data_IF_870576582685
#
_entry.id   IF_870576582685
#
_cell.length_a   1.000
_cell.length_b   1.000
_cell.length_c   1.000
_cell.angle_alpha   90.00
_cell.angle_beta   90.00
_cell.angle_gamma   90.00
#
_symmetry.space_group_name_H-M   'P 1'
#
loop_
_entity.id
_entity.type
_entity.pdbx_description
1 polymer ?
#
# COMPACT_ATOMS: atom_id res chain seq x y z
N UNK A 1 -6.48 20.74 -9.28
CA UNK A 1 -8.09 20.32 -9.54
C UNK A 1 -7.76 18.79 -10.09
N UNK A 2 -7.29 19.04 -10.84
CA UNK A 2 -6.36 18.06 -12.31
C UNK A 2 -6.04 16.37 -11.10
N UNK A 3 -5.07 16.47 -10.30
CA UNK A 3 -4.71 15.49 -9.35
C UNK A 3 -5.39 14.77 -8.24
N UNK A 4 -6.15 15.51 -7.82
CA UNK A 4 -7.14 14.87 -7.27
C UNK A 4 -8.46 13.87 -8.10
N UNK A 5 -8.69 14.41 -9.05
CA UNK A 5 -9.05 13.54 -10.14
C UNK A 5 -8.44 12.32 -10.74
N UNK A 6 -6.99 11.92 -10.66
CA UNK A 6 -6.18 10.92 -11.19
C UNK A 6 -6.46 10.35 -9.99
N UNK A 7 -6.06 10.69 -8.69
CA UNK A 7 -6.07 9.76 -7.75
C UNK A 7 -7.48 9.20 -7.35
N UNK A 8 -8.85 9.48 -7.80
CA UNK A 8 -9.89 9.05 -7.14
C UNK A 8 -10.03 8.02 -8.71
N UNK A 9 -9.36 8.49 -9.91
CA UNK A 9 -10.22 7.17 -11.02
C UNK A 9 -8.78 6.62 -10.90
N UNK A 10 -7.39 6.38 -10.24
CA UNK A 10 -6.73 5.33 -9.91
C UNK A 10 -7.23 4.44 -9.15
N UNK A 11 -8.19 5.04 -7.84
CA UNK A 11 -8.80 4.35 -6.83
C UNK A 11 -9.92 3.66 -7.52
N UNK A 12 -10.35 3.70 -8.36
CA UNK A 12 -11.53 3.45 -9.24
C UNK A 12 -11.05 2.23 -9.92
N UNK A 13 -9.89 2.09 -10.58
CA UNK A 13 -9.48 1.37 -11.26
C UNK A 13 -8.86 0.24 -10.40
N UNK A 14 -8.11 0.44 -9.53
CA UNK A 14 -7.63 -0.56 -8.34
C UNK A 14 -9.17 -1.65 -7.90
N UNK A 15 -10.00 -0.59 -7.48
CA UNK A 15 -11.22 -1.31 -7.18
C UNK A 15 -12.09 -2.06 -8.06
N UNK A 16 -11.74 -1.57 -10.01
CA UNK A 16 -11.57 -2.34 -10.44
C UNK A 16 -10.64 -4.08 -11.09
N UNK A 17 -9.90 -3.74 -10.55
CA UNK A 17 -8.98 -4.97 -10.29
C UNK A 17 -7.90 -4.51 -11.87
N UNK A 18 -7.58 -3.07 -11.56
CA UNK A 18 -6.83 -2.62 -13.26
C UNK A 18 -5.96 -1.91 -12.43
N UNK A 19 -5.23 -2.64 -11.75
CA UNK A 19 -3.64 -1.94 -10.82
C UNK A 19 -3.07 -1.34 -12.50
N UNK A 20 -2.60 -2.05 -13.54
CA UNK A 20 -1.78 -1.15 -14.68
C UNK A 20 -2.39 0.01 -14.94
N UNK A 21 -3.62 0.20 -15.24
CA UNK A 21 -4.53 1.53 -15.48
C UNK A 21 -3.98 2.40 -14.45
N UNK A 22 -4.37 2.04 -13.30
CA UNK A 22 -3.94 3.08 -11.45
C UNK A 22 -2.64 3.22 -12.24
N UNK A 23 -1.59 2.38 -12.20
CA UNK A 23 -0.04 3.07 -12.66
C UNK A 23 -0.40 3.74 -13.33
N UNK A 24 -0.60 4.05 -14.75
CA UNK A 24 -0.90 5.00 -15.91
C UNK A 24 -0.88 6.32 -15.28
N UNK A 25 -1.80 6.36 -14.44
CA UNK A 25 -2.33 7.79 -13.88
C UNK A 25 -1.43 8.41 -12.69
N UNK A 26 -0.70 7.70 -12.12
CA UNK A 26 -0.03 7.55 -10.68
C UNK A 26 1.47 7.74 -10.95
N UNK A 27 2.15 7.11 -11.96
CA UNK A 27 3.45 7.32 -12.07
C UNK A 27 4.09 8.30 -12.57
N UNK A 28 3.36 9.35 -13.39
CA UNK A 28 3.53 10.82 -14.23
C UNK A 28 3.69 11.83 -12.67
N UNK A 29 3.12 11.48 -11.28
CA UNK A 29 2.58 11.80 -10.47
C UNK A 29 4.02 10.92 -9.14
N UNK A 30 4.68 10.40 -9.65
CA UNK A 30 5.87 9.45 -8.53
C UNK A 30 6.36 10.85 -7.47
N UNK A 31 6.88 11.19 -8.24
CA UNK A 31 7.79 12.52 -7.44
C UNK A 31 6.98 13.73 -6.82
N UNK A 32 5.76 13.44 -6.83
CA UNK A 32 5.30 14.57 -6.27
C UNK A 32 4.01 13.72 -4.79
N UNK A 33 4.47 12.41 -4.98
CA UNK A 33 3.73 11.51 -4.10
C UNK A 33 4.51 10.94 -3.36
N UNK A 34 5.78 11.04 -3.71
CA UNK A 34 7.22 10.39 -2.61
C UNK A 34 6.94 11.20 -1.21
N UNK A 35 6.21 12.43 -1.04
CA UNK A 35 5.97 12.91 0.55
C UNK A 35 4.27 13.03 0.26
N UNK A 36 3.36 12.19 -0.21
CA UNK A 36 1.93 12.53 -0.33
C UNK A 36 1.66 11.12 0.61
N UNK A 37 1.03 10.94 1.67
CA UNK A 37 0.72 9.45 2.13
C UNK A 37 -0.16 9.08 1.03
N UNK A 38 -1.08 9.43 1.09
CA UNK A 38 -2.74 8.90 0.44
C UNK A 38 -2.26 8.64 -1.02
N UNK A 39 -1.49 9.21 -1.81
CA UNK A 39 -0.78 8.55 -2.96
C UNK A 39 0.12 7.86 -2.99
N UNK A 40 1.34 7.76 -2.05
CA UNK A 40 1.80 6.57 -1.76
C UNK A 40 1.33 5.61 -1.58
N UNK A 41 -0.06 5.63 -0.65
CA UNK A 41 -0.84 4.49 -0.98
C UNK A 41 -1.33 3.94 -1.66
N UNK A 42 -2.09 4.51 -2.60
CA UNK A 42 -2.53 4.25 -3.99
C UNK A 42 -1.00 3.69 -4.98
N UNK A 43 -0.42 4.37 -5.04
CA UNK A 43 0.74 3.77 -5.60
C UNK A 43 1.01 2.27 -4.83
N UNK A 44 1.43 2.28 -3.76
CA UNK A 44 1.55 0.50 -3.35
C UNK A 44 0.65 -0.60 -3.71
N UNK A 45 -0.53 0.20 -3.27
CA UNK A 45 -1.45 -0.97 -3.96
C UNK A 45 -1.61 -0.95 -5.44
N UNK A 46 -1.27 -0.08 -5.95
CA UNK A 46 -1.03 -0.46 -7.59
C UNK A 46 0.22 -1.38 -7.75
N UNK A 47 1.51 -0.99 -7.34
CA UNK A 47 2.59 -1.90 -7.54
C UNK A 47 2.21 -3.29 -7.12
N UNK A 48 1.61 -3.41 -5.48
CA UNK A 48 1.26 -4.74 -5.09
C UNK A 48 0.46 -6.13 -6.19
N UNK A 49 -0.51 -5.28 -6.39
CA UNK A 49 -1.59 -5.60 -7.29
C UNK A 49 -0.72 -6.19 -8.57
N UNK A 50 -0.35 -5.35 -9.45
CA UNK A 50 1.01 -6.02 -10.76
C UNK A 50 1.98 -6.58 -10.24
N UNK A 51 2.29 -6.75 -8.95
CA UNK A 51 3.43 -7.95 -8.17
C UNK A 51 4.71 -7.12 -8.56
N UNK A 52 4.25 -5.84 -8.45
CA UNK A 52 5.68 -5.19 -8.56
C UNK A 52 6.02 -5.03 -7.01
N UNK A 53 6.62 -6.45 -6.07
CA UNK A 53 6.59 -5.97 -4.76
C UNK A 53 7.92 -5.40 -4.30
N UNK A 54 8.99 -4.88 -4.96
CA UNK A 54 9.87 -4.26 -4.45
C UNK A 54 9.67 -2.74 -4.42
N UNK A 55 9.08 -2.01 -5.39
CA UNK A 55 8.32 -0.94 -5.61
C UNK A 55 6.92 -0.80 -4.27
N UNK A 56 6.16 -1.69 -4.23
CA UNK A 56 5.52 -1.70 -3.68
C UNK A 56 5.78 -1.65 -2.27
N UNK A 57 6.62 -2.26 -1.39
CA UNK A 57 7.14 -2.27 -0.16
C UNK A 57 7.97 -0.91 -0.03
N UNK A 58 8.80 -0.25 -1.09
CA UNK A 58 9.26 0.99 -0.95
C UNK A 58 8.17 2.21 -0.86
N UNK A 59 7.10 2.24 -1.33
CA UNK A 59 5.96 2.97 -1.36
C UNK A 59 5.01 2.87 -0.11
N UNK A 60 4.78 1.54 0.74
CA UNK A 60 4.36 1.03 1.75
C UNK A 60 5.25 1.69 2.92
N UNK A 61 6.52 1.13 2.80
CA UNK A 61 7.44 2.10 4.11
C UNK A 61 6.98 3.56 4.52
N UNK A 62 7.34 4.31 3.22
CA UNK A 62 6.66 5.34 3.02
C UNK A 62 5.76 5.92 3.89
N UNK A 63 4.60 5.26 3.25
CA UNK A 63 3.58 5.72 4.01
C UNK A 63 3.35 5.24 5.74
N UNK A 64 4.50 4.18 6.36
CA UNK A 64 4.46 3.91 7.36
C UNK A 64 5.28 5.02 8.11
N UNK A 65 6.32 5.52 7.57
CA UNK A 65 7.18 6.89 7.64
C UNK A 65 6.29 7.64 7.67
N UNK A 66 5.19 8.57 7.19
CA UNK A 66 4.93 9.47 6.97
C UNK A 66 3.93 8.94 8.39
N UNK A 67 2.62 8.30 7.99
CA UNK A 67 1.95 7.73 9.00
C UNK A 67 1.81 6.62 9.65
N UNK A 68 2.92 6.55 11.15
CA UNK A 68 3.01 5.33 11.69
C UNK A 68 1.83 4.63 12.18
N UNK A 69 0.87 5.34 12.44
CA UNK A 69 -0.36 4.62 12.98
C UNK A 69 -1.64 4.62 11.83
N UNK A 70 -1.12 4.37 10.59
CA UNK A 70 -2.23 3.98 9.52
C UNK A 70 -2.08 2.17 9.60
N UNK A 71 -3.36 1.69 9.95
CA UNK A 71 -2.94 0.19 10.20
C UNK A 71 -2.99 -0.67 8.98
N UNK A 72 -3.60 0.40 8.25
CA UNK A 72 -4.05 -0.92 6.66
C UNK A 72 -2.31 -0.08 5.93
N UNK A 73 -1.69 0.73 6.25
CA UNK A 73 -0.33 0.91 5.21
C UNK A 73 0.49 -0.42 6.16
N UNK A 74 0.50 -0.74 7.63
CA UNK A 74 1.26 -1.43 7.77
C UNK A 74 0.94 -3.14 7.31
N UNK A 75 -0.40 -3.01 7.89
CA UNK A 75 -0.68 -4.80 6.99
C UNK A 75 -0.43 -4.63 5.20
N UNK A 76 -0.71 -3.71 4.59
CA UNK A 76 0.09 -3.77 3.51
C UNK A 76 1.13 -4.19 2.95
N UNK A 77 2.23 -3.30 3.93
CA UNK A 77 3.50 -3.49 3.81
C UNK A 77 3.96 -5.22 4.37
N UNK A 78 2.96 -5.64 5.22
CA UNK A 78 3.12 -7.00 6.07
C UNK A 78 2.81 -8.18 4.75
N UNK A 79 1.48 -7.65 3.97
CA UNK A 79 1.50 -8.62 3.08
C UNK A 79 2.47 -8.56 1.75
N UNK A 80 3.24 -7.75 1.66
CA UNK A 80 4.03 -7.59 0.38
C UNK A 80 5.37 -8.25 1.00
N UNK A 81 6.00 -7.94 1.85
CA UNK A 81 6.67 -8.77 2.09
C UNK A 81 6.71 -10.13 3.17
N UNK A 82 5.30 -10.25 2.98
CA UNK A 82 4.68 -12.08 2.91
C UNK A 82 5.01 -12.45 1.59
N UNK A 83 4.42 -11.66 0.43
CA UNK A 83 5.02 -12.59 -0.65
C UNK A 83 6.10 -12.14 -1.35
N UNK A 84 6.96 -11.61 -0.96
CA UNK A 84 8.54 -11.42 -0.72
C UNK A 84 9.48 -12.68 -0.04
N UNK A 85 8.27 -13.44 0.56
CA UNK A 85 8.55 -14.05 1.46
C UNK A 85 9.77 -13.93 2.65
N UNK A 86 9.51 -12.78 2.65
CA UNK A 86 10.40 -12.28 4.19
C UNK A 86 9.13 -12.28 5.51
N UNK A 87 8.83 -13.58 5.72
CA UNK A 87 7.81 -13.77 6.87
C UNK A 87 8.21 -13.38 8.21
N UNK A 88 9.34 -13.40 8.80
CA UNK A 88 9.40 -13.08 10.18
C UNK A 88 9.44 -11.25 10.02
N UNK A 89 9.49 -10.34 9.16
CA UNK A 89 9.50 -8.69 9.05
C UNK A 89 7.90 -8.87 8.86
N UNK A 90 7.25 -9.16 8.08
CA UNK A 90 5.94 -9.34 7.79
C UNK A 90 5.21 -9.54 8.82
N UNK A 91 5.37 -10.71 9.78
CA UNK A 91 5.11 -10.76 11.11
C UNK A 91 4.68 -9.64 11.98
N UNK A 92 5.96 -8.77 12.30
CA UNK A 92 6.22 -7.24 12.53
C UNK A 92 5.21 -6.46 12.59
N UNK A 93 4.59 -6.12 11.26
CA UNK A 93 3.88 -5.58 10.54
C UNK A 93 2.52 -5.79 11.32
N UNK A 94 2.31 -7.28 10.81
CA UNK A 94 0.95 -7.40 10.84
C UNK A 94 0.78 -7.29 12.88
N UNK A 95 1.76 -7.80 13.80
CA UNK A 95 1.44 -7.41 14.66
C UNK A 95 0.66 -6.40 15.38
N UNK A 96 1.59 -5.08 14.62
CA UNK A 96 1.55 -3.58 14.41
C UNK A 96 0.13 -2.90 13.89
N UNK A 97 -0.57 -3.77 12.75
CA UNK A 97 -1.40 -2.97 12.57
C UNK A 97 -3.20 -4.02 13.78
N UNK A 98 -2.88 -5.03 13.64
CA UNK A 98 -3.98 -5.87 14.35
C UNK A 98 -4.00 -4.80 16.00
N UNK A 99 -2.60 -3.93 16.32
CA UNK A 99 -2.72 -3.58 17.54
C UNK A 99 -2.85 -2.09 17.18
N UNK A 100 -3.08 -1.54 16.15
CA UNK A 100 -3.38 0.33 15.86
C UNK A 100 -4.92 -0.41 15.71
N UNK A 101 -5.56 -1.05 15.04
CA UNK A 101 -7.30 -1.64 14.57
C UNK A 101 -7.30 -2.75 14.76
N UNK A 102 -8.52 -3.37 15.61
CA UNK A 102 -8.46 -4.29 15.52
C UNK A 102 -9.77 -5.34 14.62
N UNK A 103 -9.95 -4.77 13.87
CA UNK A 103 -10.35 -5.23 12.37
C UNK A 103 -10.06 -6.90 12.46
N UNK A 104 -11.26 -7.47 12.12
CA UNK A 104 -10.48 -9.10 11.78
C UNK A 104 -9.55 -9.03 10.59
N UNK A 105 -9.51 -8.24 9.77
CA UNK A 105 -8.76 -8.45 8.47
C UNK A 105 -7.00 -7.84 8.69
N UNK A 106 -7.25 -7.38 10.22
CA UNK A 106 -5.44 -7.26 10.63
C UNK A 106 -5.39 -8.63 11.62
N UNK A 107 -6.17 -9.08 12.11
CA UNK A 107 -5.79 -10.19 12.84
C UNK A 107 -5.44 -11.36 12.61
N UNK A 108 -5.44 -11.35 11.42
CA UNK A 108 -5.09 -12.98 10.27
C UNK A 108 -3.92 -12.76 9.75
N UNK A 109 -2.93 -13.88 9.29
CA UNK A 109 -3.02 -14.81 9.40
C UNK A 109 -2.09 -15.69 9.87
N UNK A 110 -2.53 -16.36 11.17
CA UNK A 110 -1.81 -17.54 11.86
C UNK A 110 -2.17 -18.47 10.97
N UNK A 111 -1.30 -18.95 9.95
CA UNK A 111 -0.82 -20.46 9.83
C UNK A 111 0.28 -20.96 9.82
#
# INVERSE_FOLDING_TARGET
MQDTERYRLAEVHLEAGDPLEALRLLEPLADELRTHAGGQLLLGRAYYHSAQLARAQDAFERVVEMAPTDAYARFALGRTLQRRSRHDEAEVHFRVAAALDPRPEFREPVD
#
